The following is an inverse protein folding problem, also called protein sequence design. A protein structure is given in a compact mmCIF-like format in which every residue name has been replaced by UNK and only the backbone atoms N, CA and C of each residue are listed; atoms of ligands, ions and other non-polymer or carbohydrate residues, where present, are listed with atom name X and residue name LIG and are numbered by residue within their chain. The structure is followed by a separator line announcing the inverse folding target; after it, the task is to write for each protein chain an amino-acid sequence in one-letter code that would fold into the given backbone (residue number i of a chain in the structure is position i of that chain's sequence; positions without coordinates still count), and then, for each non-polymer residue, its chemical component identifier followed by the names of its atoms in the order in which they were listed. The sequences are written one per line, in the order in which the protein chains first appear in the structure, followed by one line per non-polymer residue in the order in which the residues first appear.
data_IF_052918784705
#
_entry.id   IF_052918784705
#
_cell.length_a   1.000
_cell.length_b   1.000
_cell.length_c   1.000
_cell.angle_alpha   90.00
_cell.angle_beta   90.00
_cell.angle_gamma   90.00
#
_symmetry.space_group_name_H-M   'P 1'
#
loop_
_entity.id
_entity.type
_entity.pdbx_description
1 polymer ?
#
# COMPACT_ATOMS: atom_id res chain seq x y z
N UNK A 1 14.04 -23.36 20.18
CA UNK A 1 15.28 -22.03 20.29
C UNK A 1 15.71 -21.50 21.61
N UNK A 2 17.05 -21.94 21.72
CA UNK A 2 18.05 -21.91 23.04
C UNK A 2 18.14 -20.99 23.47
N UNK A 3 17.77 -20.61 24.75
CA UNK A 3 17.73 -19.12 25.61
C UNK A 3 18.88 -18.44 25.33
N UNK A 4 20.33 -19.97 25.88
CA UNK A 4 21.62 -19.07 25.56
C UNK A 4 22.15 -18.68 24.79
N UNK A 5 21.40 -19.07 23.35
CA UNK A 5 22.17 -18.69 22.19
C UNK A 5 22.03 -17.62 21.89
N UNK A 6 21.12 -16.49 22.86
CA UNK A 6 20.67 -15.03 22.33
C UNK A 6 21.80 -14.42 22.29
N UNK A 7 22.93 -14.20 22.82
CA UNK A 7 24.64 -13.80 22.90
C UNK A 7 24.78 -13.64 21.14
N UNK A 8 24.65 -13.12 20.67
CA UNK A 8 25.21 -13.16 19.64
C UNK A 8 26.73 -13.19 19.10
N UNK A 9 27.16 -12.69 20.03
CA UNK A 9 28.75 -12.25 20.01
C UNK A 9 29.39 -13.40 19.68
N UNK A 10 29.34 -14.73 20.44
CA UNK A 10 29.72 -15.94 19.94
C UNK A 10 29.62 -16.49 17.91
N UNK A 11 28.47 -16.26 17.84
CA UNK A 11 28.12 -16.39 16.31
C UNK A 11 28.59 -15.34 15.12
N UNK A 12 29.31 -13.93 15.88
CA UNK A 12 29.86 -12.56 15.05
C UNK A 12 31.21 -13.68 14.85
N UNK A 13 32.31 -13.75 16.37
CA UNK A 13 33.29 -13.69 16.21
C UNK A 13 33.60 -15.24 15.28
N UNK A 14 32.90 -16.32 15.53
CA UNK A 14 33.03 -18.01 14.61
C UNK A 14 32.98 -16.83 13.60
N UNK A 15 32.18 -16.29 12.72
CA UNK A 15 31.56 -15.59 11.60
C UNK A 15 33.17 -14.89 10.99
N UNK A 16 33.48 -14.20 11.85
CA UNK A 16 34.79 -13.31 11.44
C UNK A 16 36.05 -13.95 11.21
N UNK A 17 35.99 -15.71 11.45
CA UNK A 17 37.21 -16.75 11.06
C UNK A 17 37.26 -16.72 9.32
N UNK A 18 37.80 -16.20 8.78
CA UNK A 18 38.91 -16.43 7.38
C UNK A 18 38.10 -17.75 6.18
N UNK A 19 37.90 -19.04 7.39
CA UNK A 19 37.21 -20.00 6.75
C UNK A 19 35.25 -19.60 6.26
N UNK A 20 35.06 -19.00 7.63
CA UNK A 20 33.38 -18.91 7.61
C UNK A 20 33.20 -17.75 6.86
N UNK A 21 34.31 -16.68 6.09
CA UNK A 21 33.94 -15.45 5.07
C UNK A 21 34.31 -16.35 4.06
N UNK A 22 35.02 -16.87 3.45
CA UNK A 22 34.90 -17.82 2.09
C UNK A 22 34.05 -19.05 2.55
N UNK A 23 33.37 -19.04 2.85
CA UNK A 23 32.29 -19.92 3.06
C UNK A 23 31.54 -19.13 2.92
N UNK A 24 30.61 -18.25 3.41
CA UNK A 24 29.89 -17.18 3.27
C UNK A 24 29.83 -16.61 1.82
N UNK A 25 30.76 -16.09 1.09
CA UNK A 25 31.04 -15.64 -0.34
C UNK A 25 31.05 -17.13 -1.09
N UNK A 26 31.09 -18.21 -0.83
CA UNK A 26 31.00 -19.54 -1.50
C UNK A 26 29.55 -19.54 -1.84
N UNK A 27 28.92 -19.20 -0.47
CA UNK A 27 27.51 -19.76 -1.08
C UNK A 27 26.46 -18.51 -1.82
N UNK A 28 26.99 -17.02 -1.83
CA UNK A 28 26.84 -16.29 -2.52
C UNK A 28 27.21 -16.61 -4.10
N UNK A 29 28.30 -17.24 -3.95
CA UNK A 29 28.57 -17.43 -5.60
C UNK A 29 28.21 -18.62 -6.08
N UNK A 30 27.41 -19.46 -5.47
CA UNK A 30 26.74 -20.66 -5.60
C UNK A 30 25.44 -20.12 -6.16
N UNK A 31 24.54 -19.21 -5.36
CA UNK A 31 23.69 -18.59 -5.79
C UNK A 31 23.62 -17.30 -7.11
N UNK A 32 24.60 -17.37 -7.55
CA UNK A 32 24.77 -16.88 -8.45
C UNK A 32 25.20 -14.76 -8.55
N UNK A 33 25.55 -14.73 -7.26
CA UNK A 33 25.85 -13.44 -7.09
C UNK A 33 27.30 -13.63 -6.77
N UNK A 34 27.96 -12.26 -7.65
CA UNK A 34 29.27 -12.21 -7.54
C UNK A 34 29.57 -10.60 -6.84
N UNK A 35 30.56 -10.36 -7.27
CA UNK A 35 30.90 -8.82 -6.42
C UNK A 35 30.59 -7.67 -7.94
N UNK A 36 30.62 -8.12 -8.69
CA UNK A 36 29.68 -7.08 -9.84
C UNK A 36 28.21 -7.28 -9.66
N UNK A 37 27.52 -8.13 -9.01
CA UNK A 37 25.63 -8.02 -8.96
C UNK A 37 25.60 -6.80 -8.52
N UNK A 38 24.14 -6.70 -8.87
CA UNK A 38 23.64 -4.85 -8.42
C UNK A 38 23.29 -5.27 -6.51
N UNK A 39 23.28 -6.22 -6.62
CA UNK A 39 22.79 -6.37 -4.83
C UNK A 39 23.93 -7.27 -3.85
N UNK A 40 24.67 -7.04 -4.54
CA UNK A 40 25.89 -7.61 -4.08
C UNK A 40 26.26 -7.59 -2.20
N UNK A 41 26.06 -5.91 -1.81
CA UNK A 41 25.87 -6.07 -0.67
C UNK A 41 24.80 -6.15 0.51
N UNK A 42 23.60 -5.98 -0.24
CA UNK A 42 22.86 -6.60 0.36
C UNK A 42 22.77 -7.98 0.41
N UNK A 43 22.99 -8.67 -0.37
CA UNK A 43 22.91 -10.20 -0.21
C UNK A 43 23.63 -10.36 0.43
N UNK A 44 25.08 -10.34 0.84
CA UNK A 44 25.78 -10.26 2.18
C UNK A 44 25.69 -9.34 2.90
N UNK A 45 24.58 -8.71 3.71
CA UNK A 45 24.02 -8.51 4.42
C UNK A 45 23.25 -9.52 5.24
N UNK A 46 22.71 -10.50 3.82
CA UNK A 46 21.49 -11.14 4.05
C UNK A 46 22.23 -12.38 4.64
N UNK A 47 23.33 -12.66 4.31
CA UNK A 47 24.23 -13.57 4.48
C UNK A 47 24.48 -13.90 5.54
N UNK A 48 24.80 -12.17 6.25
CA UNK A 48 25.48 -12.41 7.50
C UNK A 48 24.35 -12.57 8.18
N UNK A 49 23.35 -12.15 8.54
CA UNK A 49 22.35 -12.55 8.99
C UNK A 49 21.19 -13.42 8.92
N UNK A 50 21.34 -14.41 7.92
CA UNK A 50 21.23 -16.11 7.88
C UNK A 50 22.16 -16.76 8.85
N UNK A 51 23.30 -16.89 8.54
CA UNK A 51 24.30 -17.26 9.01
C UNK A 51 24.03 -17.51 10.84
N UNK A 52 23.62 -15.98 11.52
CA UNK A 52 23.40 -15.79 12.61
C UNK A 52 21.98 -16.34 13.09
N UNK A 53 20.87 -16.61 12.43
CA UNK A 53 20.03 -17.58 12.51
C UNK A 53 19.98 -19.00 12.33
N UNK A 54 21.43 -19.24 11.52
CA UNK A 54 21.42 -20.64 11.33
C UNK A 54 22.02 -20.97 12.30
N UNK A 55 23.41 -20.47 12.76
CA UNK A 55 24.09 -20.71 14.48
C UNK A 55 22.84 -20.59 15.85
N UNK A 56 22.26 -19.56 15.54
CA UNK A 56 20.71 -20.03 16.84
C UNK A 56 20.06 -20.99 16.75
N UNK A 57 19.89 -21.56 15.55
CA UNK A 57 18.43 -22.53 15.54
C UNK A 57 19.49 -23.60 15.10
N UNK A 58 20.40 -24.08 15.03
CA UNK A 58 21.52 -25.59 14.96
C UNK A 58 21.54 -26.02 16.33
N UNK A 59 20.89 -27.03 16.67
CA UNK A 59 20.38 -27.79 17.51
C UNK A 59 21.77 -28.69 18.16
N UNK A 60 22.59 -29.47 16.98
CA UNK A 60 23.98 -30.56 17.68
C UNK A 60 24.71 -29.04 18.48
N UNK A 61 25.97 -29.30 19.53
CA UNK A 61 26.67 -28.57 19.80
C UNK A 61 27.81 -28.39 19.36
N UNK A 62 28.00 -27.17 19.15
CA UNK A 62 29.03 -26.64 19.04
C UNK A 62 30.06 -26.52 20.28
N UNK A 63 31.63 -26.62 19.99
CA UNK A 63 32.37 -26.65 18.13
C UNK A 63 32.42 -27.86 18.12
N UNK A 64 31.90 -28.64 18.62
CA UNK A 64 31.98 -30.67 17.89
C UNK A 64 31.49 -30.96 17.29
N UNK A 65 30.47 -30.28 16.33
CA UNK A 65 30.19 -30.83 15.08
C UNK A 65 30.07 -29.42 14.12
N UNK A 66 31.13 -28.60 14.03
CA UNK A 66 31.03 -27.07 13.56
C UNK A 66 31.37 -27.85 11.79
N UNK A 67 31.97 -28.59 11.33
CA UNK A 67 32.16 -29.40 9.93
C UNK A 67 30.42 -29.19 9.47
N UNK A 68 29.87 -30.04 10.13
CA UNK A 68 28.02 -29.83 9.62
C UNK A 68 27.43 -28.72 10.17
N UNK A 69 27.52 -27.84 10.85
CA UNK A 69 27.13 -26.95 10.84
C UNK A 69 27.54 -26.02 10.13
N UNK A 70 28.88 -26.06 9.27
CA UNK A 70 29.20 -24.97 7.93
C UNK A 70 28.56 -25.96 6.88
N UNK A 71 28.06 -26.90 6.37
CA UNK A 71 27.42 -27.26 5.35
C UNK A 71 25.84 -27.17 5.85
N UNK A 72 25.06 -27.02 6.52
CA UNK A 72 23.94 -26.57 7.25
C UNK A 72 23.75 -24.62 7.20
N UNK A 73 25.10 -24.21 7.39
CA UNK A 73 24.83 -22.83 7.37
C UNK A 73 24.90 -22.52 5.58
N UNK A 74 25.83 -23.05 5.08
CA UNK A 74 26.09 -22.63 3.75
C UNK A 74 24.84 -23.07 2.64
N UNK A 75 24.02 -24.15 3.11
CA UNK A 75 22.74 -24.18 2.19
C UNK A 75 21.76 -23.44 2.59
N UNK A 76 21.58 -22.90 3.90
CA UNK A 76 20.63 -22.13 4.32
C UNK A 76 21.12 -20.84 3.88
N UNK A 77 22.12 -20.13 3.58
CA UNK A 77 22.92 -19.05 2.85
C UNK A 77 22.08 -18.78 1.54
N UNK A 78 23.05 -19.89 0.91
CA UNK A 78 22.54 -19.84 -0.30
C UNK A 78 21.09 -20.10 -1.23
N UNK A 79 20.10 -20.61 0.01
CA UNK A 79 18.71 -20.45 -0.15
C UNK A 79 17.72 -19.30 0.30
N UNK A 80 18.07 -18.70 1.12
CA UNK A 80 18.10 -17.53 1.48
C UNK A 80 18.42 -16.18 0.59
N UNK A 81 19.64 -16.14 0.08
CA UNK A 81 20.03 -15.40 -1.04
C UNK A 81 19.17 -15.24 -2.15
N UNK A 82 19.11 -16.80 -2.75
CA UNK A 82 17.95 -17.15 -4.13
C UNK A 82 16.64 -16.94 -3.69
N UNK A 83 16.29 -16.66 -2.45
CA UNK A 83 14.57 -16.42 -2.08
C UNK A 83 14.60 -14.93 -2.16
N UNK A 84 15.55 -14.26 -1.54
CA UNK A 84 15.77 -12.91 -1.78
C UNK A 84 15.65 -12.16 -2.89
N UNK A 85 16.52 -12.20 -3.52
CA UNK A 85 16.35 -12.11 -5.09
C UNK A 85 15.25 -12.05 -5.85
N UNK A 86 14.55 -13.14 -5.45
CA UNK A 86 13.55 -13.82 -6.20
C UNK A 86 11.91 -13.07 -5.97
N UNK A 87 12.25 -12.38 -4.39
CA UNK A 87 11.13 -11.09 -4.00
C UNK A 87 11.50 -9.85 -4.75
N UNK A 88 12.86 -9.77 -4.54
CA UNK A 88 13.73 -8.10 -5.40
C UNK A 88 12.95 -7.95 -6.84
N UNK A 89 12.70 -9.46 -7.97
CA UNK A 89 12.83 -9.48 -8.88
C UNK A 89 10.86 -9.10 -9.10
N UNK A 90 10.20 -9.69 -8.16
CA UNK A 90 8.98 -9.30 -8.15
C UNK A 90 8.72 -8.49 -7.87
N UNK A 91 9.35 -7.79 -7.47
CA UNK A 91 9.10 -6.01 -6.61
C UNK A 91 9.38 -5.07 -7.87
N UNK A 92 10.47 -4.91 -8.61
CA UNK A 92 10.93 -4.87 -9.58
C UNK A 92 9.68 -4.99 -11.00
N UNK A 93 9.00 -6.03 -10.79
CA UNK A 93 8.42 -6.53 -11.98
C UNK A 93 7.09 -5.91 -11.32
N UNK A 94 6.40 -5.45 -10.83
CA UNK A 94 5.48 -4.58 -10.14
C UNK A 94 5.45 -3.25 -10.32
N UNK A 95 6.14 -2.67 -10.45
CA UNK A 95 6.84 -1.28 -10.57
C UNK A 95 6.75 -1.35 -12.13
N UNK A 96 5.92 0.10 -12.17
CA UNK A 96 5.49 0.80 -13.45
C UNK A 96 6.55 1.84 -13.39
N UNK A 97 7.41 1.46 -14.59
CA UNK A 97 8.55 2.71 -14.57
C UNK A 97 7.80 4.37 -14.70
N UNK A 98 8.18 5.03 -14.24
CA UNK A 98 7.98 6.62 -13.76
C UNK A 98 7.57 6.99 -14.84
N UNK A 99 8.10 6.84 -16.12
CA UNK A 99 7.33 6.87 -17.71
C UNK A 99 6.11 7.10 -18.42
N UNK A 100 5.50 5.90 -17.12
CA UNK A 100 4.39 5.35 -17.65
C UNK A 100 3.18 5.52 -16.63
N UNK A 101 4.05 5.99 -15.60
CA UNK A 101 3.28 6.38 -14.36
C UNK A 101 2.93 8.28 -14.79
N UNK A 102 3.49 8.99 -15.45
CA UNK A 102 3.05 10.22 -15.77
C UNK A 102 1.98 10.30 -16.58
N UNK A 103 1.78 9.35 -17.41
CA UNK A 103 -0.10 9.17 -17.45
C UNK A 103 -1.14 8.98 -16.41
N UNK A 104 -0.89 9.12 -15.12
CA UNK A 104 -1.58 9.02 -14.36
C UNK A 104 -1.32 10.64 -13.47
N UNK A 105 -1.66 11.89 -13.90
CA UNK A 105 -2.04 13.24 -13.32
C UNK A 105 -2.54 13.08 -12.46
N UNK A 106 -2.07 12.52 -11.32
CA UNK A 106 -3.12 13.14 -9.96
C UNK A 106 -2.93 14.34 -9.78
N UNK A 107 -3.82 15.30 -10.34
CA UNK A 107 -3.71 16.91 -9.83
C UNK A 107 -4.85 17.21 -9.38
N UNK A 108 -4.60 16.90 -7.63
CA UNK A 108 -5.07 17.46 -6.42
C UNK A 108 -5.51 18.59 -6.84
N UNK A 109 -5.36 19.65 -7.03
CA UNK A 109 -6.25 20.74 -7.47
C UNK A 109 -7.28 20.67 -8.28
N UNK A 110 -7.29 20.09 -9.26
CA UNK A 110 -8.45 20.00 -9.89
C UNK A 110 -9.61 19.30 -9.38
N UNK A 111 -9.53 18.24 -8.70
CA UNK A 111 -10.28 17.51 -8.11
C UNK A 111 -10.82 18.56 -6.83
N UNK A 112 -10.26 19.23 -6.13
CA UNK A 112 -10.15 20.13 -5.32
C UNK A 112 -10.85 21.90 -5.97
N UNK A 113 -10.92 22.08 -6.86
CA UNK A 113 -11.62 22.86 -7.81
C UNK A 113 -12.61 22.31 -8.38
N UNK A 114 -12.59 21.38 -8.63
CA UNK A 114 -14.25 20.39 -9.07
C UNK A 114 -15.13 20.37 -7.80
N UNK A 115 -14.98 20.10 -6.61
CA UNK A 115 -15.21 20.07 -5.01
C UNK A 115 -15.81 21.33 -4.61
N UNK A 116 -15.03 22.52 -4.88
CA UNK A 116 -15.05 23.73 -5.05
C UNK A 116 -16.29 24.34 -5.44
N UNK A 117 -16.60 24.14 -6.80
CA UNK A 117 -17.35 24.50 -8.03
C UNK A 117 -18.57 23.78 -7.43
N UNK A 118 -18.46 22.57 -7.19
CA UNK A 118 -20.01 21.94 -6.75
C UNK A 118 -20.40 22.44 -5.88
N UNK A 119 -19.82 22.47 -4.50
CA UNK A 119 -19.75 23.48 -3.56
C UNK A 119 -20.65 24.42 -2.93
N UNK A 120 -20.15 26.08 -4.57
CA UNK A 120 -20.56 26.48 -4.52
C UNK A 120 -22.33 26.69 -5.36
N UNK A 121 -22.33 26.05 -6.66
CA UNK A 121 -23.65 25.60 -6.66
C UNK A 121 -24.29 24.74 -5.58
N UNK A 122 -24.23 24.36 -5.11
CA UNK A 122 -25.10 23.27 -4.14
C UNK A 122 -25.77 24.77 -2.88
N UNK A 123 -24.62 25.39 -2.87
CA UNK A 123 -25.00 26.93 -1.98
C UNK A 123 -26.05 27.40 -2.69
N UNK A 124 -25.69 28.03 -3.80
CA UNK A 124 -26.74 29.02 -4.41
C UNK A 124 -28.13 28.12 -4.73
N UNK A 125 -28.11 26.82 -5.27
CA UNK A 125 -29.55 25.97 -5.40
C UNK A 125 -29.82 25.98 -3.85
N UNK A 126 -29.53 25.64 -2.73
CA UNK A 126 -30.02 25.97 -1.62
C UNK A 126 -30.65 27.35 -0.69
N UNK A 127 -29.89 28.44 -1.73
CA UNK A 127 -30.82 29.78 -1.76
C UNK A 127 -32.52 29.74 -2.02
N UNK A 128 -32.24 28.96 -3.35
CA UNK A 128 -33.75 28.77 -4.04
C UNK A 128 -34.43 27.99 -4.11
N UNK A 129 -34.27 26.82 -3.26
CA UNK A 129 -35.07 25.63 -2.84
C UNK A 129 -36.53 26.57 -2.08
N UNK A 130 -37.07 25.72 -2.39
CA UNK A 130 -38.20 25.65 -1.44
C UNK A 130 -38.46 24.85 -0.26
N UNK A 131 -39.30 25.20 1.12
CA UNK A 131 -39.10 23.82 1.97
C UNK A 131 -38.58 22.66 1.81
N UNK A 132 -39.87 22.16 1.02
CA UNK A 132 -40.11 20.76 0.27
C UNK A 132 -38.55 20.52 -0.57
N UNK A 133 -38.09 21.02 -1.52
CA UNK A 133 -36.93 21.33 -2.41
C UNK A 133 -35.65 20.51 -1.58
N UNK A 134 -35.80 22.18 -0.34
CA UNK A 134 -34.22 21.61 0.52
C UNK A 134 -34.70 20.50 1.07
N UNK A 135 -35.82 20.12 1.55
CA UNK A 135 -35.88 18.87 1.99
C UNK A 135 -35.09 17.66 1.21
N UNK A 136 -35.45 17.50 -0.28
CA UNK A 136 -35.32 16.76 -0.95
C UNK A 136 -33.46 16.30 -1.28
N UNK A 137 -32.69 17.88 -1.51
CA UNK A 137 -32.12 18.32 -1.64
C UNK A 137 -30.82 17.82 -0.65
N UNK A 138 -31.06 18.10 0.97
CA UNK A 138 -30.33 17.74 2.06
C UNK A 138 -30.45 16.29 2.42
N UNK A 139 -31.82 15.64 2.72
CA UNK A 139 -32.00 14.24 3.57
C UNK A 139 -31.56 13.37 2.45
N UNK A 140 -32.17 13.68 1.17
CA UNK A 140 -32.35 12.29 0.22
C UNK A 140 -30.95 12.55 -0.91
N UNK A 141 -30.55 13.68 -0.90
CA UNK A 141 -29.16 13.92 -2.18
C UNK A 141 -28.10 14.36 -1.43
N UNK A 142 -28.14 14.51 -0.17
CA UNK A 142 -26.41 14.51 0.86
C UNK A 142 -26.53 13.59 1.98
N UNK A 143 -27.20 12.86 2.43
CA UNK A 143 -27.77 11.92 3.77
C UNK A 143 -28.13 10.56 3.28
N UNK A 144 -28.50 10.81 2.07
CA UNK A 144 -28.99 9.47 0.99
C UNK A 144 -30.31 8.18 1.49
N UNK A 145 -30.78 8.90 2.62
CA UNK A 145 -32.47 8.92 3.47
C UNK A 145 -32.83 8.22 2.23
N UNK A 146 -34.14 7.52 2.46
CA UNK A 146 -34.77 6.10 1.48
C UNK A 146 -36.27 7.28 1.04
N UNK A 147 -36.61 7.26 0.51
CA UNK A 147 -38.29 8.25 -0.01
C UNK A 147 -38.87 7.67 0.83
N UNK A 148 -39.15 6.34 1.22
CA UNK A 148 -39.89 5.75 2.26
C UNK A 148 -39.80 6.65 3.65
N UNK A 149 -38.71 6.80 4.10
CA UNK A 149 -38.30 7.42 5.58
C UNK A 149 -38.79 8.89 5.56
N UNK A 150 -37.97 9.72 3.95
CA UNK A 150 -38.88 11.20 4.33
C UNK A 150 -40.69 10.76 3.78
N UNK A 151 -41.42 10.29 3.50
CA UNK A 151 -42.45 10.32 3.59
C UNK A 151 -43.01 9.98 4.86
N UNK A 152 -42.51 9.21 5.84
CA UNK A 152 -42.44 9.17 7.14
C UNK A 152 -42.75 9.99 8.11
N UNK A 153 -41.42 10.70 8.00
CA UNK A 153 -40.70 11.98 8.94
C UNK A 153 -41.47 13.17 7.99
N UNK A 154 -41.70 13.64 7.52
CA UNK A 154 -42.43 14.57 6.93
C UNK A 154 -43.98 14.41 6.68
N UNK A 155 -44.69 13.07 6.74
CA UNK A 155 -46.07 13.01 6.28
C UNK A 155 -46.39 13.30 5.12
N UNK A 156 -45.77 13.20 4.04
CA UNK A 156 -45.81 13.43 2.85
C UNK A 156 -46.12 11.88 1.66
N UNK A 157 -47.03 12.38 0.59
CA UNK A 157 -46.80 11.48 -0.62
C UNK A 157 -45.99 11.06 -1.40
N UNK A 158 -45.25 9.81 -1.41
CA UNK A 158 -44.51 10.02 -2.45
C UNK A 158 -44.18 10.66 -4.08
N UNK A 159 -45.77 10.71 -4.25
CA UNK A 159 -45.82 11.56 -5.50
C UNK A 159 -45.50 13.26 -4.95
N UNK A 160 -45.37 13.82 -3.65
CA UNK A 160 -45.38 15.28 -3.42
C UNK A 160 -43.53 15.25 -3.18
N UNK A 161 -42.72 13.63 -3.21
CA UNK A 161 -41.14 14.01 -2.75
C UNK A 161 -40.63 13.62 -4.32
N UNK A 162 -41.60 13.09 -5.66
CA UNK A 162 -40.97 13.09 -6.78
C UNK A 162 -41.34 14.85 -7.02
N UNK A 163 -42.46 15.44 -7.05
CA UNK A 163 -42.71 16.63 -7.59
C UNK A 163 -41.43 17.47 -7.09
N UNK A 164 -41.19 17.78 -5.52
CA UNK A 164 -40.02 18.32 -5.16
C UNK A 164 -38.26 17.91 -6.32
N UNK A 165 -37.96 17.32 -6.37
CA UNK A 165 -37.22 16.34 -7.43
C UNK A 165 -37.11 17.08 -8.58
N UNK A 166 -38.82 16.60 -9.26
CA UNK A 166 -39.00 17.31 -10.58
C UNK A 166 -38.41 19.04 -10.13
N UNK A 167 -39.20 20.14 -9.74
CA UNK A 167 -38.72 21.27 -9.15
C UNK A 167 -37.13 21.53 -9.37
N UNK A 168 -36.60 21.06 -8.28
CA UNK A 168 -35.02 21.32 -7.80
C UNK A 168 -34.61 21.04 -8.93
N UNK A 169 -35.09 19.94 -9.59
CA UNK A 169 -33.67 19.52 -10.94
C UNK A 169 -33.69 20.62 -12.21
N UNK A 170 -34.83 21.24 -12.48
CA UNK A 170 -35.35 22.66 -12.95
C UNK A 170 -34.71 23.55 -12.88
N UNK A 171 -34.57 23.97 -11.47
CA UNK A 171 -33.94 25.00 -10.90
C UNK A 171 -32.01 24.99 -10.93
N UNK A 172 -31.98 23.91 -10.64
CA UNK A 172 -30.32 22.78 -10.98
C UNK A 172 -29.68 23.04 -12.30
N UNK A 173 -31.05 22.84 -13.50
CA UNK A 173 -30.69 23.14 -14.72
C UNK A 173 -30.68 24.46 -15.60
N UNK A 174 -31.27 25.41 -15.13
CA UNK A 174 -30.93 27.20 -14.84
C UNK A 174 -29.83 27.60 -14.58
N UNK A 175 -29.47 27.10 -13.21
CA UNK A 175 -28.37 27.43 -12.72
C UNK A 175 -27.31 27.20 -12.98
N UNK A 176 -27.18 26.27 -13.74
CA UNK A 176 -26.04 25.75 -14.72
C UNK A 176 -25.72 26.21 -15.55
N UNK A 177 -26.93 26.14 -16.23
CA UNK A 177 -27.13 26.93 -17.94
C UNK A 177 -26.05 28.30 -17.76
N UNK A 178 -27.01 29.19 -16.08
CA UNK A 178 -26.47 30.57 -16.39
C UNK A 178 -25.01 30.55 -16.12
N UNK A 179 -24.34 29.50 -15.05
CA UNK A 179 -23.17 29.27 -15.02
C UNK A 179 -22.33 29.47 -16.07
N UNK A 180 -22.64 28.16 -16.94
CA UNK A 180 -21.73 28.02 -17.94
C UNK A 180 -22.19 29.16 -18.95
N UNK A 181 -22.53 30.04 -19.15
CA UNK A 181 -22.96 31.49 -20.43
C UNK A 181 -21.85 32.51 -19.49
N UNK A 182 -20.80 32.74 -18.46
CA UNK A 182 -20.15 33.33 -17.82
C UNK A 182 -18.55 33.14 -18.12
N UNK A 183 -18.38 31.85 -18.63
CA UNK A 183 -17.28 31.29 -18.88
C UNK A 183 -16.79 31.68 -20.61
#
# INVERSE_FOLDING_TARGET
MHADRLDNQAAFDLLAEPEHQRLLYGALKAANVTRYHPQFEDCVTVAHLTWLAAYQNYEPELPANLPDFRKFAFRRIKWRTVDYLRQQTLRTLSQVGLEHALSVTIDPMRDQEAHWQLSALLTDLLRQCRPGERIYLTEFFLEEQSVADIMRTHGVSRRTVYNWRASLLAKAHRLYQAAGEQD
#
